data_IF_655398052877
#
_entry.id   IF_655398052877
#
_cell.length_a   1.000
_cell.length_b   1.000
_cell.length_c   1.000
_cell.angle_alpha   90.00
_cell.angle_beta   90.00
_cell.angle_gamma   90.00
#
_symmetry.space_group_name_H-M   'P 1'
#
loop_
_entity.id
_entity.type
_entity.pdbx_description
1 polymer ?
#
# COMPACT_ATOMS: atom_id res chain seq x y z
N UNK A 1 -17.97 7.90 50.31
CA UNK A 1 -19.02 6.86 50.92
C UNK A 1 -18.01 5.16 50.23
N UNK A 2 -17.70 4.99 51.32
CA UNK A 2 -17.32 3.94 52.15
C UNK A 2 -17.98 2.79 51.77
N UNK A 3 -17.63 1.33 50.86
CA UNK A 3 -17.15 0.54 52.23
C UNK A 3 -16.31 -0.72 51.34
N UNK A 4 -15.47 -1.29 51.64
CA UNK A 4 -15.15 -1.75 52.98
C UNK A 4 -15.48 -3.31 53.14
N UNK A 5 -13.85 -3.86 52.79
CA UNK A 5 -14.22 -5.20 53.75
C UNK A 5 -14.39 -6.90 53.10
N UNK A 6 -14.37 -7.82 53.33
CA UNK A 6 -13.04 -8.14 54.54
C UNK A 6 -12.27 -9.62 53.91
N UNK A 7 -10.91 -9.85 53.77
CA UNK A 7 -11.00 -11.42 54.74
C UNK A 7 -11.79 -12.35 55.25
N UNK A 8 -10.85 -13.44 54.89
CA UNK A 8 -10.69 -14.77 55.45
C UNK A 8 -9.62 -15.40 55.54
N UNK A 9 -8.78 -15.78 56.49
CA UNK A 9 -7.94 -16.79 56.78
C UNK A 9 -8.64 -18.08 57.47
N UNK A 10 -7.79 -19.20 57.17
CA UNK A 10 -8.27 -20.30 58.18
C UNK A 10 -6.80 -21.25 57.41
N UNK A 11 -6.39 -21.68 58.71
CA UNK A 11 -5.21 -22.22 59.37
C UNK A 11 -6.10 -24.12 59.66
N UNK A 12 -5.03 -24.71 59.74
CA UNK A 12 -4.87 -26.08 60.33
C UNK A 12 -4.11 -27.09 59.89
N UNK A 13 -3.38 -27.73 60.26
CA UNK A 13 -2.32 -28.06 61.09
C UNK A 13 -2.50 -29.68 61.43
N UNK A 14 -1.10 -30.26 61.61
CA UNK A 14 -0.93 -31.63 62.25
C UNK A 14 -1.25 -32.17 61.47
N UNK A 15 0.15 -33.67 61.53
CA UNK A 15 1.02 -33.97 62.50
C UNK A 15 0.55 -35.85 62.31
N UNK A 16 1.60 -36.07 62.13
CA UNK A 16 2.32 -37.71 62.85
C UNK A 16 2.71 -38.76 62.18
N UNK A 17 3.73 -39.02 62.35
CA UNK A 17 4.55 -40.51 62.58
C UNK A 17 4.16 -42.09 62.33
N UNK A 18 4.65 -42.43 62.18
CA UNK A 18 5.63 -43.86 62.88
C UNK A 18 6.56 -44.49 61.39
N UNK A 19 7.50 -44.77 61.44
CA UNK A 19 8.53 -45.77 62.53
C UNK A 19 8.71 -47.07 61.95
N UNK A 20 10.01 -47.81 61.37
CA UNK A 20 10.16 -49.02 61.84
C UNK A 20 10.18 -49.87 60.78
N UNK A 21 11.29 -50.52 60.22
CA UNK A 21 11.33 -52.01 59.96
C UNK A 21 12.54 -52.08 58.79
N UNK A 22 13.73 -52.69 59.65
CA UNK A 22 14.83 -53.03 58.97
C UNK A 22 14.80 -54.35 59.27
N UNK A 23 14.90 -55.82 58.22
CA UNK A 23 15.95 -56.19 58.90
C UNK A 23 17.13 -57.16 57.72
N UNK A 24 18.46 -57.19 58.04
CA UNK A 24 19.52 -57.64 57.13
C UNK A 24 19.12 -58.78 57.04
N UNK A 25 19.55 -59.63 55.56
CA UNK A 25 20.12 -61.05 55.77
C UNK A 25 21.32 -61.06 54.54
N UNK A 26 22.48 -61.21 54.41
CA UNK A 26 23.69 -61.73 54.10
C UNK A 26 23.34 -63.06 53.34
N UNK A 27 24.34 -63.43 52.11
CA UNK A 27 24.91 -64.39 51.97
C UNK A 27 24.56 -64.54 50.35
N UNK A 28 25.59 -64.92 49.55
CA UNK A 28 26.72 -65.84 49.61
C UNK A 28 27.64 -65.63 48.06
N UNK A 29 28.78 -65.52 48.40
CA UNK A 29 29.58 -66.04 47.11
C UNK A 29 29.70 -66.34 45.70
N UNK A 30 30.33 -65.46 44.98
CA UNK A 30 31.30 -66.25 44.31
C UNK A 30 31.51 -65.94 42.70
N UNK A 31 32.03 -65.25 42.15
CA UNK A 31 32.71 -66.23 40.99
C UNK A 31 34.01 -64.70 40.59
N UNK A 32 35.37 -65.00 40.38
CA UNK A 32 36.40 -64.03 39.67
C UNK A 32 36.28 -64.65 38.23
N UNK A 33 35.88 -63.19 37.76
CA UNK A 33 36.40 -63.06 36.11
C UNK A 33 37.15 -62.29 35.87
N UNK A 34 38.54 -62.17 35.48
CA UNK A 34 39.52 -61.74 35.23
C UNK A 34 39.57 -60.01 34.61
N UNK A 35 40.06 -59.25 35.74
CA UNK A 35 40.54 -57.63 35.16
C UNK A 35 40.89 -58.16 33.97
N UNK A 36 40.20 -56.98 32.74
CA UNK A 36 40.68 -56.52 31.83
C UNK A 36 41.29 -54.71 32.19
N UNK A 37 42.05 -54.42 31.67
CA UNK A 37 43.04 -53.08 32.51
C UNK A 37 41.84 -51.97 31.81
N UNK A 38 41.80 -51.05 32.74
CA UNK A 38 40.71 -49.68 32.26
C UNK A 38 41.85 -49.29 31.03
N UNK A 39 41.15 -49.70 29.54
CA UNK A 39 41.23 -49.09 28.26
C UNK A 39 41.25 -47.14 28.85
N UNK A 40 41.63 -46.34 28.33
CA UNK A 40 41.35 -44.91 28.48
C UNK A 40 40.30 -44.70 27.04
N UNK A 41 39.40 -45.25 27.37
CA UNK A 41 37.90 -44.63 26.79
C UNK A 41 37.50 -43.01 27.57
N UNK A 42 37.98 -41.96 26.81
CA UNK A 42 36.80 -41.10 27.45
C UNK A 42 35.32 -40.87 27.27
N UNK A 43 34.62 -40.20 27.97
CA UNK A 43 33.36 -40.34 28.26
C UNK A 43 33.00 -40.54 26.97
N UNK A 44 31.66 -41.69 26.63
CA UNK A 44 31.19 -41.78 25.06
C UNK A 44 30.45 -40.81 24.43
N UNK A 45 30.57 -40.68 23.34
CA UNK A 45 30.62 -39.60 22.04
C UNK A 45 29.08 -39.29 22.18
N UNK A 46 28.33 -38.18 22.88
CA UNK A 46 27.00 -38.32 22.50
C UNK A 46 26.23 -38.15 20.72
N UNK A 47 25.95 -38.73 20.44
CA UNK A 47 25.14 -38.85 19.09
C UNK A 47 24.19 -37.55 18.85
N UNK A 48 24.79 -36.65 18.06
CA UNK A 48 24.11 -35.09 17.45
C UNK A 48 24.15 -35.43 16.16
N UNK A 49 22.84 -34.19 15.75
CA UNK A 49 22.58 -33.95 14.48
C UNK A 49 23.01 -32.73 13.97
N UNK A 50 24.13 -32.45 12.62
CA UNK A 50 24.83 -31.62 12.44
C UNK A 50 24.25 -31.19 11.15
N UNK A 51 23.62 -29.29 11.31
CA UNK A 51 23.53 -29.54 9.73
C UNK A 51 24.41 -28.45 9.21
N UNK A 52 25.37 -28.15 8.36
CA UNK A 52 26.04 -27.20 8.08
C UNK A 52 25.47 -25.60 7.57
N UNK A 53 25.68 -24.83 8.37
CA UNK A 53 25.80 -23.53 7.98
C UNK A 53 25.76 -22.87 6.86
N UNK A 54 24.11 -22.44 6.28
CA UNK A 54 24.18 -21.93 4.97
C UNK A 54 24.07 -20.62 4.61
N UNK A 55 24.91 -20.17 3.92
CA UNK A 55 24.59 -18.40 3.67
C UNK A 55 22.85 -18.23 2.80
N UNK A 56 22.42 -17.24 2.79
CA UNK A 56 21.31 -16.71 2.57
C UNK A 56 21.16 -15.33 1.98
N UNK A 57 20.73 -15.29 1.28
CA UNK A 57 20.49 -13.57 0.99
C UNK A 57 19.20 -13.03 2.04
N UNK A 58 19.44 -12.00 2.84
CA UNK A 58 19.18 -11.64 3.47
C UNK A 58 18.60 -10.05 3.41
N UNK A 59 17.46 -10.04 3.16
CA UNK A 59 16.76 -8.61 3.17
C UNK A 59 16.80 -7.39 3.88
N UNK A 60 17.80 -6.37 3.96
CA UNK A 60 17.19 -4.92 4.99
C UNK A 60 16.10 -4.42 4.42
N UNK A 61 14.98 -5.09 4.98
CA UNK A 61 13.69 -4.36 5.18
C UNK A 61 12.89 -3.58 6.29
N UNK A 62 12.30 -2.36 5.96
CA UNK A 62 11.55 -2.01 6.95
C UNK A 62 9.74 -1.60 6.31
N UNK A 63 9.19 -1.81 7.51
CA UNK A 63 7.38 -1.73 7.09
C UNK A 63 7.22 -0.24 7.49
N UNK A 64 6.62 0.27 6.89
CA UNK A 64 5.50 1.72 6.56
C UNK A 64 4.33 1.51 6.39
N UNK A 65 3.94 2.69 7.13
CA UNK A 65 2.27 2.66 7.13
C UNK A 65 2.07 3.09 5.36
N UNK A 66 1.58 2.68 4.62
CA UNK A 66 0.89 2.55 3.50
C UNK A 66 -0.49 3.27 3.44
N UNK A 67 -0.69 3.86 2.53
CA UNK A 67 -2.52 4.16 2.26
C UNK A 67 -2.79 4.02 0.44
N UNK A 68 -3.30 3.50 0.15
CA UNK A 68 -4.06 3.27 -1.37
C UNK A 68 -4.77 4.47 -2.28
N UNK A 69 -4.03 4.73 -3.15
CA UNK A 69 -4.75 5.62 -3.97
C UNK A 69 -5.07 5.59 -5.43
N UNK A 70 -6.25 6.01 -5.86
CA UNK A 70 -6.22 5.80 -7.08
C UNK A 70 -5.11 6.76 -8.36
N UNK A 71 -4.49 6.60 -9.17
CA UNK A 71 -3.74 6.74 -9.77
C UNK A 71 -4.92 7.91 -11.05
N UNK A 72 -6.15 7.90 -11.08
CA UNK A 72 -7.41 8.64 -11.60
C UNK A 72 -8.24 8.73 -10.92
N UNK A 73 -8.17 9.90 -10.17
CA UNK A 73 -9.18 10.02 -9.25
C UNK A 73 -9.20 11.56 -9.19
N UNK A 74 -11.06 11.94 -9.74
CA UNK A 74 -11.67 13.48 -9.82
C UNK A 74 -12.49 13.56 -8.88
N UNK A 75 -11.88 14.36 -8.17
CA UNK A 75 -13.12 15.46 -7.45
C UNK A 75 -13.98 16.09 -8.21
N UNK A 76 -15.64 16.30 -8.38
CA UNK A 76 -16.09 16.91 -8.75
C UNK A 76 -16.78 17.75 -7.98
N UNK A 77 -16.50 19.11 -8.18
CA UNK A 77 -17.30 19.76 -7.68
C UNK A 77 -18.04 20.99 -8.69
N UNK A 78 -19.26 21.71 -8.83
CA UNK A 78 -20.13 22.73 -9.39
C UNK A 78 -19.18 23.27 -9.97
N UNK A 79 -19.26 24.17 -11.17
CA UNK A 79 -18.60 25.56 -11.53
C UNK A 79 -19.31 26.95 -11.41
N UNK A 80 -21.06 26.25 -11.03
CA UNK A 80 -21.63 27.49 -11.01
C UNK A 80 -22.46 27.26 -9.55
N UNK A 81 -22.65 27.76 -8.88
CA UNK A 81 -24.28 27.78 -7.67
C UNK A 81 -25.50 27.53 -7.88
N UNK A 82 -26.04 27.07 -7.43
CA UNK A 82 -27.51 26.90 -7.38
C UNK A 82 -27.97 25.64 -6.56
N UNK A 83 -29.83 25.45 -6.45
CA UNK A 83 -30.11 24.65 -6.49
C UNK A 83 -29.80 22.95 -6.90
N UNK A 84 -29.68 22.29 -6.55
CA UNK A 84 -29.64 20.58 -7.39
C UNK A 84 -30.90 20.42 -7.61
N UNK A 85 -31.43 19.97 -8.47
CA UNK A 85 -32.88 19.93 -9.71
C UNK A 85 -32.96 18.66 -9.70
N UNK A 86 -31.72 17.69 -10.07
CA UNK A 86 -31.85 16.09 -10.30
C UNK A 86 -30.25 15.66 -10.11
N UNK A 87 -30.50 14.72 -9.91
CA UNK A 87 -29.02 13.31 -9.89
C UNK A 87 -29.63 12.02 -10.11
N UNK A 88 -29.00 11.77 -11.12
CA UNK A 88 -28.64 10.72 -12.57
C UNK A 88 -27.99 9.58 -12.65
N UNK A 89 -27.51 9.67 -11.12
CA UNK A 89 -26.42 8.50 -10.83
C UNK A 89 -26.78 8.22 -9.49
N UNK A 90 -26.04 7.01 -8.84
CA UNK A 90 -25.63 6.09 -7.50
C UNK A 90 -24.47 6.13 -7.17
N UNK A 91 -24.13 6.36 -6.00
CA UNK A 91 -22.60 5.99 -5.50
C UNK A 91 -22.63 4.23 -5.98
N UNK A 92 -21.32 3.88 -6.50
CA UNK A 92 -20.88 2.63 -7.21
C UNK A 92 -20.93 2.53 -8.72
N UNK A 93 -21.98 3.54 -9.08
CA UNK A 93 -22.40 3.26 -10.64
C UNK A 93 -21.33 3.77 -11.08
N UNK A 94 -21.17 2.68 -12.50
CA UNK A 94 -19.62 3.07 -13.40
C UNK A 94 -20.81 3.90 -14.86
N UNK A 95 -19.70 5.13 -14.70
CA UNK A 95 -19.80 5.97 -15.85
C UNK A 95 -18.81 6.20 -16.77
N UNK A 96 -19.07 6.81 -18.18
CA UNK A 96 -18.07 7.07 -18.98
C UNK A 96 -17.58 8.75 -19.04
N UNK A 97 -16.82 9.14 -19.63
CA UNK A 97 -16.55 10.41 -19.99
C UNK A 97 -18.13 11.19 -20.63
N UNK A 98 -18.35 11.95 -19.84
CA UNK A 98 -19.56 12.96 -20.54
C UNK A 98 -21.07 12.52 -19.70
N UNK A 99 -21.12 11.15 -19.04
CA UNK A 99 -22.30 11.02 -18.40
C UNK A 99 -22.63 12.06 -17.64
N UNK A 100 -23.85 12.71 -17.50
CA UNK A 100 -24.66 13.34 -17.02
C UNK A 100 -24.75 13.15 -15.41
N UNK A 101 -24.01 13.76 -14.48
CA UNK A 101 -24.07 12.99 -12.69
C UNK A 101 -25.50 14.05 -12.28
N UNK A 102 -25.20 15.24 -11.90
CA UNK A 102 -26.29 15.90 -11.65
C UNK A 102 -26.77 17.05 -12.35
N UNK A 103 -27.88 17.78 -12.29
CA UNK A 103 -29.01 19.25 -12.72
C UNK A 103 -28.70 19.99 -11.66
N UNK A 104 -27.91 21.17 -11.68
CA UNK A 104 -28.17 22.43 -10.71
C UNK A 104 -29.42 22.84 -11.69
N UNK A 105 -30.62 24.10 -10.90
CA UNK A 105 -31.61 24.48 -11.62
C UNK A 105 -30.99 25.68 -12.85
N UNK A 106 -30.94 25.40 -14.10
CA UNK A 106 -31.09 26.32 -15.34
C UNK A 106 -31.68 27.52 -15.45
N UNK A 107 -33.13 27.53 -14.73
CA UNK A 107 -33.66 28.47 -15.44
C UNK A 107 -33.99 29.71 -15.39
N UNK A 108 -32.94 30.50 -14.69
CA UNK A 108 -32.69 31.39 -14.68
C UNK A 108 -31.32 31.70 -16.10
N UNK A 109 -30.36 30.57 -16.08
CA UNK A 109 -29.50 30.84 -17.31
C UNK A 109 -30.34 31.13 -18.60
N UNK A 110 -31.52 29.93 -18.99
CA UNK A 110 -31.86 29.53 -19.99
C UNK A 110 -32.97 30.68 -20.21
N UNK A 111 -33.46 31.52 -19.13
CA UNK A 111 -34.34 32.66 -19.70
C UNK A 111 -33.57 33.89 -20.32
N UNK A 112 -32.20 33.80 -19.42
CA UNK A 112 -30.97 34.99 -19.74
C UNK A 112 -30.63 34.69 -21.30
N UNK A 113 -30.20 33.28 -21.81
CA UNK A 113 -29.62 32.60 -23.15
C UNK A 113 -30.85 33.54 -24.00
N UNK A 114 -32.15 32.74 -23.52
CA UNK A 114 -33.34 33.41 -24.35
C UNK A 114 -33.31 34.51 -24.73
N UNK A 115 -33.43 35.41 -23.88
CA UNK A 115 -33.27 37.31 -24.32
C UNK A 115 -31.77 37.82 -24.82
N UNK A 116 -31.15 36.69 -24.84
CA UNK A 116 -29.96 37.30 -25.88
C UNK A 116 -29.96 36.73 -26.89
N UNK A 117 -30.72 35.28 -27.60
CA UNK A 117 -31.36 34.84 -28.64
C UNK A 117 -31.66 35.79 -29.47
N UNK A 118 -32.76 36.61 -28.78
CA UNK A 118 -33.91 37.39 -28.99
C UNK A 118 -33.55 38.64 -29.63
N UNK A 119 -32.44 39.15 -28.93
CA UNK A 119 -31.50 40.66 -29.03
C UNK A 119 -30.69 39.70 -30.30
N UNK A 120 -30.15 39.47 -30.52
CA UNK A 120 -29.61 38.41 -31.98
C UNK A 120 -30.38 38.58 -33.23
N UNK A 121 -31.40 38.14 -33.01
CA UNK A 121 -32.65 37.74 -34.12
C UNK A 121 -32.94 39.24 -34.37
N UNK A 122 -32.96 40.33 -33.22
CA UNK A 122 -33.06 41.63 -33.98
C UNK A 122 -31.92 42.16 -34.77
N UNK A 123 -30.68 41.88 -34.59
CA UNK A 123 -29.91 42.67 -35.33
C UNK A 123 -29.56 41.78 -36.32
N UNK A 124 -29.93 40.32 -36.75
CA UNK A 124 -29.63 39.84 -37.84
C UNK A 124 -30.66 39.99 -38.73
N UNK A 125 -31.64 40.94 -38.07
CA UNK A 125 -33.12 41.75 -39.01
C UNK A 125 -32.67 42.74 -39.42
N UNK A 126 -31.68 43.76 -38.59
CA UNK A 126 -31.18 44.94 -39.03
C UNK A 126 -29.55 44.70 -39.92
N UNK A 127 -29.11 44.19 -39.98
CA UNK A 127 -28.26 43.32 -40.77
C UNK A 127 -28.31 42.69 -42.32
N UNK A 128 -29.55 42.06 -42.73
CA UNK A 128 -30.21 41.86 -43.67
C UNK A 128 -31.07 43.17 -44.52
N UNK A 129 -31.18 44.12 -43.63
CA UNK A 129 -31.58 45.42 -44.12
C UNK A 129 -30.66 46.11 -44.68
N UNK A 130 -29.46 46.51 -43.69
CA UNK A 130 -27.95 47.11 -44.32
C UNK A 130 -27.61 46.15 -45.49
N UNK A 131 -27.26 45.35 -46.10
CA UNK A 131 -26.92 44.23 -46.64
C UNK A 131 -28.00 44.40 -48.16
N UNK A 132 -29.36 44.83 -47.93
CA UNK A 132 -30.27 44.92 -49.04
C UNK A 132 -29.96 46.81 -49.69
N UNK A 133 -29.60 47.24 -48.65
CA UNK A 133 -29.31 49.06 -48.77
C UNK A 133 -28.02 49.21 -49.10
N UNK A 134 -27.22 48.40 -49.19
CA UNK A 134 -25.64 48.32 -49.75
C UNK A 134 -25.89 47.51 -51.32
N UNK A 135 -27.05 46.49 -51.52
CA UNK A 135 -26.77 46.08 -52.91
C UNK A 135 -27.58 46.91 -53.75
N UNK A 136 -28.41 47.51 -52.96
CA UNK A 136 -29.21 48.67 -53.65
C UNK A 136 -28.22 49.96 -54.59
N UNK A 137 -27.44 50.36 -53.03
CA UNK A 137 -26.49 51.51 -53.47
C UNK A 137 -25.43 51.12 -54.37
N UNK A 138 -24.86 49.82 -54.85
CA UNK A 138 -23.52 49.23 -55.60
C UNK A 138 -24.79 49.68 -56.96
N UNK A 139 -25.97 48.82 -57.21
CA UNK A 139 -26.48 49.45 -58.40
C UNK A 139 -26.91 50.29 -58.34
N UNK A 140 -27.07 51.55 -57.54
CA UNK A 140 -27.67 52.71 -58.56
C UNK A 140 -25.91 53.40 -58.80
N UNK A 141 -25.19 53.06 -58.53
CA UNK A 141 -23.77 54.07 -58.10
C UNK A 141 -23.24 53.36 -59.64
N UNK A 142 -23.08 52.04 -59.95
CA UNK A 142 -22.66 51.65 -61.30
C UNK A 142 -23.77 52.19 -62.18
N UNK A 143 -24.80 52.32 -61.89
CA UNK A 143 -25.62 53.38 -63.06
C UNK A 143 -25.21 54.52 -62.98
N UNK A 144 -24.35 54.99 -62.38
CA UNK A 144 -23.71 56.48 -62.08
C UNK A 144 -25.30 57.63 -61.37
N UNK A 145 -25.97 57.07 -60.67
CA UNK A 145 -27.24 57.29 -60.18
C UNK A 145 -27.05 58.25 -58.46
N UNK A 146 -25.76 57.63 -58.05
CA UNK A 146 -25.79 58.44 -56.84
C UNK A 146 -23.79 58.79 -56.43
N UNK A 147 -23.49 59.58 -55.39
CA UNK A 147 -21.93 59.78 -55.30
C UNK A 147 -21.66 58.50 -54.73
N UNK A 148 -20.32 58.38 -54.52
CA UNK A 148 -19.11 57.69 -54.08
C UNK A 148 -19.73 57.13 -52.51
N UNK A 149 -19.53 58.79 -51.82
CA UNK A 149 -20.01 59.03 -50.81
C UNK A 149 -21.27 57.98 -50.32
N UNK A 150 -22.19 58.13 -51.02
CA UNK A 150 -23.40 57.12 -50.60
C UNK A 150 -22.79 55.97 -50.43
N UNK A 151 -22.44 55.17 -51.51
CA UNK A 151 -22.33 54.09 -51.51
C UNK A 151 -21.54 53.85 -50.24
N UNK A 152 -20.12 54.58 -50.06
CA UNK A 152 -19.00 54.43 -48.45
C UNK A 152 -20.31 54.55 -47.80
N UNK A 153 -21.18 54.83 -46.98
CA UNK A 153 -21.92 55.58 -46.42
C UNK A 153 -22.32 53.61 -46.47
N UNK A 154 -23.26 53.29 -47.28
CA UNK A 154 -23.67 52.10 -46.76
C UNK A 154 -23.37 51.13 -46.88
N UNK A 155 -22.33 51.10 -47.06
CA UNK A 155 -20.82 50.01 -46.91
C UNK A 155 -20.85 50.11 -45.28
N UNK A 156 -20.21 51.33 -44.99
CA UNK A 156 -19.85 51.66 -43.71
C UNK A 156 -21.00 50.76 -43.07
N UNK A 157 -22.42 51.24 -42.79
CA UNK A 157 -23.52 50.52 -42.37
C UNK A 157 -23.84 49.27 -42.47
N UNK A 158 -23.08 48.93 -43.59
CA UNK A 158 -23.37 47.07 -43.31
C UNK A 158 -22.29 46.52 -42.65
N UNK A 159 -20.99 47.04 -42.76
CA UNK A 159 -19.79 46.91 -41.64
C UNK A 159 -20.13 46.63 -40.09
N UNK A 160 -20.45 47.97 -40.41
CA UNK A 160 -20.85 48.31 -38.83
C UNK A 160 -21.96 47.15 -38.52
N UNK A 161 -23.23 47.26 -38.62
CA UNK A 161 -23.95 45.92 -38.59
C UNK A 161 -23.68 44.91 -38.94
N UNK A 162 -22.62 44.18 -39.66
CA UNK A 162 -22.23 43.25 -39.57
C UNK A 162 -21.46 42.44 -38.31
N UNK A 163 -20.33 43.70 -38.09
CA UNK A 163 -19.76 43.83 -36.60
C UNK A 163 -20.60 43.61 -35.07
N UNK A 164 -21.38 44.36 -35.24
CA UNK A 164 -22.41 44.20 -34.27
C UNK A 164 -22.88 43.02 -33.87
N UNK A 165 -23.60 42.10 -34.72
CA UNK A 165 -23.98 41.14 -35.27
C UNK A 165 -23.51 40.07 -34.45
N UNK A 166 -22.11 40.17 -34.86
CA UNK A 166 -21.08 39.43 -34.64
C UNK A 166 -20.61 39.22 -32.76
N UNK A 167 -20.65 40.24 -32.85
CA UNK A 167 -20.41 40.55 -31.27
C UNK A 167 -21.99 39.66 -30.04
N UNK A 168 -22.68 40.04 -31.09
CA UNK A 168 -23.87 39.59 -30.05
C UNK A 168 -24.22 38.24 -30.16
N UNK A 169 -23.09 37.51 -30.99
CA UNK A 169 -23.47 35.95 -31.43
C UNK A 169 -22.36 35.60 -30.89
N UNK A 170 -21.09 35.98 -30.52
CA UNK A 170 -20.22 35.63 -29.27
C UNK A 170 -20.98 35.57 -27.73
N UNK A 171 -21.56 36.41 -27.70
CA UNK A 171 -22.41 36.96 -26.85
C UNK A 171 -23.22 35.66 -26.01
N UNK A 172 -23.95 35.53 -27.63
CA UNK A 172 -24.68 34.27 -27.35
C UNK A 172 -24.27 32.92 -26.70
N UNK A 173 -23.09 32.93 -27.66
CA UNK A 173 -22.52 31.24 -27.28
C UNK A 173 -21.46 31.30 -25.72
N UNK A 174 -21.68 32.44 -25.71
CA UNK A 174 -20.65 32.60 -24.32
C UNK A 174 -21.65 31.99 -23.04
N UNK A 175 -22.67 32.42 -23.01
CA UNK A 175 -24.23 32.40 -22.37
C UNK A 175 -24.50 30.49 -22.30
N UNK A 176 -24.38 30.50 -23.90
CA UNK A 176 -24.97 29.13 -23.91
C UNK A 176 -23.44 27.91 -23.49
N UNK A 177 -22.44 28.72 -23.07
CA UNK A 177 -20.98 27.80 -22.76
C UNK A 177 -21.48 27.46 -21.15
N UNK A 178 -22.10 29.15 -20.30
CA UNK A 178 -22.41 29.06 -19.17
C UNK A 178 -23.56 28.16 -18.53
N UNK A 179 -24.48 28.42 -19.28
CA UNK A 179 -25.61 27.12 -19.26
C UNK A 179 -25.25 25.55 -19.20
N UNK A 180 -24.20 25.10 -19.64
CA UNK A 180 -23.34 23.78 -19.81
C UNK A 180 -23.17 23.41 -19.10
N UNK A 181 -22.77 24.37 -17.96
CA UNK A 181 -22.41 24.54 -16.46
C UNK A 181 -23.27 23.74 -15.39
N UNK A 182 -24.46 24.09 -15.88
CA UNK A 182 -25.97 23.58 -14.72
C UNK A 182 -26.35 21.93 -15.22
N UNK A 183 -25.35 21.39 -16.11
CA UNK A 183 -25.23 20.10 -16.32
C UNK A 183 -23.91 19.65 -15.72
N UNK A 184 -23.58 19.12 -14.54
CA UNK A 184 -22.31 18.44 -14.40
C UNK A 184 -22.39 17.06 -14.78
N UNK A 185 -21.42 16.34 -15.29
CA UNK A 185 -20.84 15.74 -15.76
C UNK A 185 -19.95 15.06 -15.74
N UNK A 186 -19.08 13.66 -16.11
CA UNK A 186 -18.25 12.60 -15.81
C UNK A 186 -17.05 13.23 -16.66
N UNK A 187 -15.77 13.98 -15.74
CA UNK A 187 -14.81 14.64 -17.14
C UNK A 187 -13.98 13.32 -17.62
N UNK A 188 -14.12 11.98 -16.73
CA UNK A 188 -13.55 10.52 -17.11
C UNK A 188 -14.55 9.11 -17.17
N UNK A 189 -13.91 8.22 -17.56
CA UNK A 189 -14.06 7.06 -17.25
C UNK A 189 -14.18 6.68 -15.94
N UNK A 190 -14.84 5.81 -14.92
CA UNK A 190 -14.84 5.63 -13.41
C UNK A 190 -16.14 4.60 -12.46
N UNK A 191 -15.93 4.97 -11.55
CA UNK A 191 -16.91 4.29 -11.21
C UNK A 191 -16.92 6.13 -10.11
N UNK A 192 -18.38 6.21 -9.84
CA UNK A 192 -19.05 7.45 -8.98
C UNK A 192 -18.63 6.50 -7.64
N UNK A 193 -17.97 7.67 -6.49
CA UNK A 193 -17.72 7.80 -5.40
C UNK A 193 -19.54 8.31 -4.29
N UNK A 194 -18.91 8.63 -3.51
CA UNK A 194 -20.19 8.90 -2.66
C UNK A 194 -20.65 9.91 -2.91
N UNK A 195 -21.53 10.34 -2.74
CA UNK A 195 -22.98 11.46 -3.46
C UNK A 195 -23.16 12.32 -2.28
N UNK A 196 -22.87 13.06 -1.45
CA UNK A 196 -23.25 13.30 -0.29
C UNK A 196 -24.23 14.74 -0.36
N UNK A 197 -24.76 14.86 -1.16
CA UNK A 197 -25.50 15.98 -1.58
C UNK A 197 -26.79 15.46 -2.00
N UNK A 198 -27.63 16.05 -2.29
CA UNK A 198 -29.36 15.24 -2.59
C UNK A 198 -30.66 16.82 -3.43
N UNK A 199 -31.05 16.59 -3.93
CA UNK A 199 -31.77 16.83 -4.56
C UNK A 199 -33.02 17.63 -3.95
N UNK A 200 -32.89 19.15 -4.16
CA UNK A 200 -33.34 20.16 -3.48
C UNK A 200 -32.08 21.20 -2.37
N UNK A 201 -31.35 20.79 -2.42
CA UNK A 201 -29.86 21.30 -1.58
C UNK A 201 -29.18 22.24 -2.50
N UNK A 202 -28.60 23.48 -2.00
CA UNK A 202 -28.34 24.36 -2.28
C UNK A 202 -26.63 24.05 -2.33
N UNK A 203 -25.90 24.16 -3.94
CA UNK A 203 -24.41 24.18 -3.59
C UNK A 203 -23.73 25.38 -3.99
N UNK A 204 -22.34 25.18 -3.93
CA UNK A 204 -21.25 26.45 -4.36
C UNK A 204 -20.39 25.60 -4.91
N UNK A 205 -19.52 26.53 -5.65
CA UNK A 205 -18.19 26.05 -6.60
C UNK A 205 -17.17 25.37 -5.54
N UNK A 206 -17.40 24.99 -4.27
CA UNK A 206 -16.62 24.54 -3.10
C UNK A 206 -16.92 23.26 -3.04
N UNK A 207 -18.49 23.01 -3.12
CA UNK A 207 -19.07 21.85 -2.58
C UNK A 207 -18.40 20.56 -3.26
N UNK A 208 -18.41 19.71 -2.35
CA UNK A 208 -18.16 18.20 -2.69
C UNK A 208 -19.27 17.99 -3.49
N UNK A 209 -19.59 17.02 -4.77
CA UNK A 209 -20.25 17.01 -5.40
C UNK A 209 -20.68 15.37 -5.12
N UNK A 210 -19.16 14.88 -5.55
CA UNK A 210 -18.65 13.33 -5.42
C UNK A 210 -17.17 13.03 -6.10
N UNK A 211 -17.00 12.40 -5.98
CA UNK A 211 -15.63 11.56 -6.47
C UNK A 211 -15.90 10.38 -7.66
N UNK A 212 -14.81 10.58 -9.11
CA UNK A 212 -14.88 9.28 -10.08
C UNK A 212 -13.71 9.10 -9.84
N UNK A 213 -13.21 7.56 -9.67
CA UNK A 213 -12.30 6.96 -9.40
C UNK A 213 -12.25 5.62 -10.45
N UNK A 214 -11.05 5.78 -10.52
CA UNK A 214 -10.16 4.44 -11.83
C UNK A 214 -10.15 3.47 -10.77
N UNK A 215 -10.84 2.68 -9.95
CA UNK A 215 -10.28 1.22 -9.25
C UNK A 215 -9.15 0.45 -9.45
N UNK A 216 -8.95 0.20 -10.87
CA UNK A 216 -8.38 -0.60 -11.54
C UNK A 216 -6.81 -0.62 -11.45
N UNK A 217 -6.02 0.94 -11.36
CA UNK A 217 -4.83 1.57 -11.24
C UNK A 217 -4.48 2.24 -9.83
N UNK A 218 -4.30 1.75 -8.99
CA UNK A 218 -4.44 2.33 -7.97
C UNK A 218 -2.13 2.58 -7.60
N UNK A 219 -2.22 3.26 -6.77
CA UNK A 219 -0.74 3.48 -5.94
C UNK A 219 -0.71 3.27 -4.19
N UNK A 220 0.12 2.89 -4.11
CA UNK A 220 0.42 2.83 -2.67
C UNK A 220 1.37 4.05 -2.42
N UNK A 221 0.68 5.22 -1.34
CA UNK A 221 1.38 6.20 -0.79
C UNK A 221 1.86 5.83 0.22
N UNK A 222 3.61 6.06 0.00
CA UNK A 222 4.25 5.67 1.44
C UNK A 222 4.84 6.64 1.72
N UNK A 223 4.96 6.67 3.38
CA UNK A 223 5.78 7.99 3.81
C UNK A 223 6.58 7.37 4.66
N UNK A 224 8.11 7.66 4.20
CA UNK A 224 9.71 7.13 4.68
C UNK A 224 9.85 8.24 5.16
N UNK A 225 10.48 7.78 6.41
CA UNK A 225 11.34 9.42 7.58
C UNK A 225 12.50 9.22 6.67
N UNK A 226 12.38 10.95 7.10
CA UNK A 226 13.33 11.86 6.50
C UNK A 226 14.98 10.83 6.92
N UNK A 227 15.08 10.70 7.57
CA UNK A 227 16.53 9.82 8.18
C UNK A 227 16.87 8.33 7.29
N UNK A 228 15.82 7.65 6.76
CA UNK A 228 16.34 6.91 5.74
C UNK A 228 15.96 7.35 4.11
N UNK A 229 16.01 8.58 3.82
CA UNK A 229 15.92 9.24 2.63
C UNK A 229 17.36 8.63 1.87
N UNK A 230 18.33 9.18 2.34
CA UNK A 230 19.63 8.81 1.53
C UNK A 230 19.99 7.67 0.74
N UNK A 231 19.21 6.68 1.23
CA UNK A 231 18.81 4.97 0.24
C UNK A 231 17.46 4.74 -0.56
N UNK A 232 16.32 6.22 -0.35
CA UNK A 232 15.55 5.74 -1.26
C UNK A 232 15.57 6.36 -2.44
N UNK A 233 15.60 5.63 -3.06
CA UNK A 233 15.30 5.49 -5.14
C UNK A 233 14.28 4.95 -5.46
N UNK A 234 14.13 5.04 -7.14
CA UNK A 234 12.81 4.61 -7.81
C UNK A 234 13.54 2.98 -7.92
N UNK A 235 12.66 2.01 -8.01
CA UNK A 235 13.15 0.66 -8.49
C UNK A 235 13.22 0.00 -7.38
N UNK A 236 13.25 0.30 -6.03
CA UNK A 236 13.63 -0.47 -4.78
C UNK A 236 12.37 -1.33 -4.62
N UNK A 237 12.44 -2.30 -4.56
CA UNK A 237 11.47 -3.66 -4.20
C UNK A 237 11.02 -2.90 -2.96
N UNK A 238 9.48 -3.26 -3.32
CA UNK A 238 8.09 -3.06 -2.22
C UNK A 238 7.65 -4.29 -2.10
N UNK A 239 7.31 -5.24 -0.85
CA UNK A 239 5.94 -5.62 -0.59
C UNK A 239 4.95 -4.88 0.00
N UNK A 240 3.43 -5.41 -0.43
CA UNK A 240 2.35 -4.49 0.47
C UNK A 240 1.43 -5.92 1.21
N UNK A 241 1.69 -5.47 2.13
CA UNK A 241 1.04 -6.77 3.26
C UNK A 241 -0.62 -6.00 3.86
N UNK A 242 -1.16 -7.07 3.94
CA UNK A 242 -2.46 -6.76 4.83
C UNK A 242 -2.59 -6.68 5.89
N UNK A 243 -3.28 -6.30 6.73
CA UNK A 243 -3.59 -6.28 8.67
C UNK A 243 -3.09 -7.61 9.33
N UNK A 244 -3.25 -8.87 8.50
CA UNK A 244 -3.18 -10.08 8.75
C UNK A 244 -1.16 -10.45 8.38
N UNK A 245 -0.68 -9.56 7.52
CA UNK A 245 0.70 -9.73 6.98
C UNK A 245 0.65 -10.72 5.30
N UNK A 246 -0.50 -10.84 5.67
CA UNK A 246 -0.25 -11.33 4.15
C UNK A 246 0.19 -10.25 3.15
N UNK A 247 0.75 -11.39 1.72
CA UNK A 247 1.11 -10.34 0.49
C UNK A 247 0.09 -9.98 -0.35
N UNK A 248 -0.12 -8.98 -0.52
CA UNK A 248 -1.38 -8.61 -1.29
C UNK A 248 -0.91 -8.08 -2.89
N UNK A 249 0.24 -7.80 -2.59
CA UNK A 249 1.37 -7.12 -4.29
C UNK A 249 2.49 -7.17 -3.87
N UNK A 250 3.14 -8.02 -4.73
CA UNK A 250 4.38 -7.41 -4.82
C UNK A 250 4.76 -5.85 -5.69
N UNK A 251 5.82 -5.00 -5.86
CA UNK A 251 5.62 -3.93 -6.86
C UNK A 251 7.05 -3.34 -6.59
N UNK A 252 7.32 -2.62 -6.80
CA UNK A 252 8.65 -1.01 -6.90
C UNK A 252 8.20 0.04 -6.99
N UNK A 253 9.20 0.84 -6.27
CA UNK A 253 8.78 2.27 -5.93
C UNK A 253 8.80 3.28 -7.29
N UNK A 254 7.75 3.41 -7.92
CA UNK A 254 7.87 3.99 -9.43
C UNK A 254 7.86 5.70 -9.13
N UNK A 255 7.98 6.47 -7.90
CA UNK A 255 8.30 7.82 -7.55
C UNK A 255 8.76 8.27 -6.15
N UNK A 256 9.57 8.82 -6.30
CA UNK A 256 9.97 9.49 -4.84
C UNK A 256 9.94 10.99 -5.26
N UNK A 257 9.11 11.89 -4.27
CA UNK A 257 8.77 13.27 -3.65
C UNK A 257 10.34 14.00 -3.95
N UNK A 258 10.61 15.12 -4.13
CA UNK A 258 11.71 15.54 -4.18
C UNK A 258 11.49 16.62 -2.56
N UNK A 259 10.55 17.08 -1.90
CA UNK A 259 10.33 17.66 -0.95
C UNK A 259 10.25 16.58 0.24
N UNK A 260 10.41 16.97 0.85
CA UNK A 260 10.24 16.65 2.79
C UNK A 260 8.89 17.04 2.86
N UNK A 261 8.13 16.34 3.33
CA UNK A 261 6.80 17.19 4.27
C UNK A 261 7.12 17.83 5.51
N UNK A 262 6.93 18.99 5.77
CA UNK A 262 7.29 19.99 6.66
C UNK A 262 6.87 19.62 8.39
N UNK A 263 5.40 18.87 8.09
CA UNK A 263 4.38 18.36 9.53
C UNK A 263 5.34 17.34 10.04
N UNK A 264 5.41 16.15 9.08
CA UNK A 264 5.27 14.72 9.11
C UNK A 264 7.29 14.18 9.28
N UNK A 265 8.06 15.15 8.41
CA UNK A 265 9.35 15.10 8.45
C UNK A 265 9.68 13.49 7.60
N UNK A 266 8.42 13.48 6.65
CA UNK A 266 8.92 12.48 5.74
C UNK A 266 8.77 12.69 4.33
N UNK A 267 9.58 11.58 3.35
CA UNK A 267 9.13 11.97 1.92
C UNK A 267 8.40 11.25 1.51
N UNK A 268 7.80 11.38 0.75
CA UNK A 268 6.42 10.74 0.23
C UNK A 268 7.49 9.73 -1.20
N UNK A 269 7.08 8.68 -1.31
CA UNK A 269 7.19 7.23 -2.50
C UNK A 269 5.86 6.72 -2.51
N UNK A 270 5.89 6.92 -3.59
CA UNK A 270 4.00 5.45 -4.79
C UNK A 270 5.47 4.50 -5.25
N UNK A 271 3.89 3.78 -5.28
CA UNK A 271 4.24 2.46 -5.93
C UNK A 271 3.42 2.20 -6.69
N UNK A 272 3.27 1.70 -8.08
CA UNK A 272 2.14 1.36 -8.43
C UNK A 272 1.58 -0.25 -8.09
N UNK A 273 0.36 0.00 -8.08
CA UNK A 273 -0.49 -1.73 -7.76
C UNK A 273 -2.06 -1.82 -8.34
N UNK A 274 -1.48 -2.90 -8.83
CA UNK A 274 -2.26 -3.86 -9.80
C UNK A 274 -3.56 -4.54 -9.12
N UNK A 275 -4.77 -4.04 -9.22
CA UNK A 275 -5.74 -4.45 -8.55
C UNK A 275 -7.04 -5.64 -9.98
N UNK A 276 -5.84 -5.94 -10.23
CA UNK A 276 -6.54 -7.09 -11.44
C UNK A 276 -7.94 -7.29 -10.90
N UNK A 277 -8.13 -7.98 -9.76
CA UNK A 277 -9.45 -8.43 -8.95
C UNK A 277 -10.45 -7.50 -8.23
N UNK A 278 -10.15 -6.04 -8.37
CA UNK A 278 -10.48 -5.43 -7.39
C UNK A 278 -11.21 -5.57 -5.74
N UNK A 279 -9.82 -6.63 -5.28
CA UNK A 279 -9.82 -6.86 -3.97
C UNK A 279 -9.46 -5.84 -2.96
N UNK A 280 -8.82 -4.69 -3.62
CA UNK A 280 -8.05 -4.06 -2.68
C UNK A 280 -8.92 -2.28 -3.00
N UNK A 281 -9.32 -1.70 -2.20
CA UNK A 281 -10.28 -0.45 -1.89
C UNK A 281 -9.35 0.94 -1.72
N UNK A 282 -9.94 2.10 -2.36
CA UNK A 282 -9.36 3.50 -2.32
C UNK A 282 -9.31 3.56 -1.10
N UNK A 283 -8.41 4.80 -0.59
CA UNK A 283 -8.22 4.85 0.33
C UNK A 283 -7.68 3.69 1.80
N UNK A 284 -8.20 2.33 1.26
CA UNK A 284 -7.43 1.65 2.21
C UNK A 284 -5.95 1.36 3.00
N UNK A 285 -5.64 1.59 4.11
CA UNK A 285 -4.70 1.08 4.58
C UNK A 285 -3.63 -0.32 4.46
N UNK A 286 -2.39 -0.17 4.25
CA UNK A 286 -1.35 -1.03 4.11
C UNK A 286 -0.10 -1.13 4.22
N UNK A 287 0.41 -1.82 5.01
CA UNK A 287 1.43 -1.61 5.13
C UNK A 287 2.64 -2.03 3.80
N UNK A 288 3.80 -1.18 3.73
CA UNK A 288 4.89 -0.94 2.74
C UNK A 288 5.91 -1.51 3.28
N UNK A 289 6.14 -2.79 3.08
CA UNK A 289 7.39 -3.25 3.64
C UNK A 289 8.59 -2.88 2.13
N UNK A 290 9.19 -2.31 2.84
CA UNK A 290 10.52 -1.81 1.41
C UNK A 290 11.85 -2.15 1.93
N UNK A 291 12.12 -2.94 0.77
CA UNK A 291 13.88 -3.70 1.14
C UNK A 291 14.70 -2.58 0.09
N UNK A 292 15.63 -2.00 1.01
CA UNK A 292 16.56 -1.13 0.92
C UNK A 292 17.70 -1.81 0.20
N UNK A 293 17.86 -3.21 1.06
CA UNK A 293 19.29 -3.55 0.15
C UNK A 293 19.44 -5.46 0.63
N UNK A 294 20.01 -5.92 0.38
CA UNK A 294 20.01 -7.27 0.76
C UNK A 294 21.93 -7.82 0.64
N UNK A 295 22.26 -8.65 1.83
CA UNK A 295 23.65 -8.93 2.14
C UNK A 295 23.50 -10.80 1.92
N UNK A 296 24.60 -11.22 2.04
CA UNK A 296 24.51 -12.84 2.01
C UNK A 296 25.14 -12.90 3.62
N UNK A 297 24.60 -13.80 4.04
CA UNK A 297 24.77 -13.56 5.70
C UNK A 297 24.82 -15.34 6.19
N UNK A 298 25.05 -15.69 7.12
CA UNK A 298 24.56 -17.07 7.63
C UNK A 298 23.60 -16.93 8.17
N UNK A 299 22.71 -18.16 8.25
CA UNK A 299 21.37 -18.07 9.22
C UNK A 299 21.57 -19.63 10.18
N UNK A 300 20.64 -19.41 11.22
CA UNK A 300 20.38 -20.52 11.73
C UNK A 300 18.85 -20.87 12.39
N UNK A 301 18.68 -21.94 12.40
CA UNK A 301 17.33 -22.19 12.81
C UNK A 301 16.93 -21.71 14.28
N UNK A 302 15.65 -21.08 14.41
CA UNK A 302 15.55 -21.27 15.70
C UNK A 302 15.23 -21.91 17.22
N UNK A 303 15.20 -23.04 16.61
CA UNK A 303 15.18 -24.45 17.37
C UNK A 303 15.99 -24.75 18.02
N UNK A 304 17.40 -24.32 16.84
CA UNK A 304 18.96 -24.64 17.72
C UNK A 304 19.54 -23.88 18.82
N UNK A 305 18.96 -22.44 18.84
CA UNK A 305 19.43 -21.34 19.59
C UNK A 305 18.80 -21.99 21.27
N UNK A 306 19.66 -21.94 22.22
CA UNK A 306 19.72 -21.83 23.69
C UNK A 306 20.22 -20.34 23.88
N UNK A 307 18.96 -20.29 25.07
CA UNK A 307 18.98 -18.53 25.03
C UNK A 307 19.52 -19.28 26.85
N UNK A 308 19.98 -17.95 27.61
CA UNK A 308 20.90 -18.32 28.88
C UNK A 308 21.19 -16.58 29.11
N UNK A 309 20.87 -16.23 30.60
CA UNK A 309 20.99 -14.74 30.90
C UNK A 309 20.52 -14.08 29.88
N UNK A 310 19.52 -13.87 28.66
CA UNK A 310 18.84 -12.74 27.60
C UNK A 310 20.39 -13.11 26.52
N UNK A 311 21.36 -13.63 26.43
CA UNK A 311 22.01 -13.79 25.48
C UNK A 311 22.01 -15.22 24.72
N UNK A 312 21.84 -15.60 23.41
CA UNK A 312 21.82 -16.52 22.19
C UNK A 312 22.91 -17.11 22.52
N UNK A 313 22.79 -18.36 22.76
CA UNK A 313 23.96 -19.62 22.26
C UNK A 313 23.29 -20.50 21.16
N UNK A 314 24.77 -20.79 20.57
CA UNK A 314 24.82 -22.12 19.72
C UNK A 314 25.67 -23.25 20.31
N UNK A 315 25.44 -24.60 20.13
CA UNK A 315 26.49 -25.24 20.01
C UNK A 315 27.31 -25.88 18.60
N UNK A 316 28.20 -25.70 18.14
CA UNK A 316 29.09 -26.38 16.87
C UNK A 316 29.80 -27.34 17.22
N UNK A 317 29.91 -28.15 16.54
CA UNK A 317 30.88 -29.38 16.02
C UNK A 317 32.34 -29.23 16.17
N UNK A 318 32.97 -29.42 16.71
CA UNK A 318 34.72 -28.73 16.61
C UNK A 318 35.39 -29.79 16.13
N UNK A 319 36.49 -30.45 15.52
CA UNK A 319 37.42 -31.07 15.46
C UNK A 319 38.32 -31.03 16.41
N UNK A 320 38.48 -31.56 17.54
CA UNK A 320 39.70 -31.03 18.10
C UNK A 320 40.32 -32.60 19.02
N UNK A 321 41.90 -32.66 18.13
CA UNK A 321 42.67 -33.60 18.37
C UNK A 321 42.64 -35.12 17.28
N UNK A 322 41.81 -36.16 18.05
CA UNK A 322 41.29 -37.23 17.68
C UNK A 322 39.83 -37.26 17.34
N UNK A 323 39.14 -36.47 18.26
CA UNK A 323 37.73 -36.55 18.22
C UNK A 323 36.89 -35.29 17.58
N UNK A 324 35.93 -35.07 18.15
CA UNK A 324 34.79 -33.83 17.78
C UNK A 324 34.22 -33.53 18.93
N UNK A 325 34.39 -32.32 19.45
CA UNK A 325 33.39 -31.62 20.51
C UNK A 325 32.46 -30.56 20.00
N UNK A 326 31.66 -30.32 21.11
CA UNK A 326 30.40 -29.64 20.99
C UNK A 326 31.02 -28.09 21.67
N UNK A 327 31.00 -26.60 20.54
CA UNK A 327 31.63 -25.89 21.43
C UNK A 327 30.59 -24.64 21.29
N UNK A 328 30.10 -24.04 22.57
CA UNK A 328 29.31 -23.33 22.37
C UNK A 328 29.32 -21.79 21.83
N UNK A 329 29.05 -21.14 21.16
CA UNK A 329 28.97 -20.00 21.00
C UNK A 329 28.30 -18.75 20.78
N UNK A 330 28.46 -17.69 21.12
CA UNK A 330 27.82 -16.53 21.80
C UNK A 330 27.66 -16.22 20.34
N UNK A 331 26.10 -16.02 19.84
CA UNK A 331 25.54 -15.42 18.87
C UNK A 331 25.12 -13.62 19.14
N UNK A 332 25.16 -12.93 17.88
CA UNK A 332 24.56 -11.75 17.67
C UNK A 332 23.79 -12.13 17.01
N UNK A 333 21.93 -12.26 17.20
CA UNK A 333 20.87 -12.22 16.05
C UNK A 333 20.58 -11.24 15.84
N UNK A 334 20.09 -11.40 14.19
CA UNK A 334 19.49 -10.45 13.38
C UNK A 334 18.14 -10.51 13.69
N UNK A 335 17.71 -10.23 12.14
CA UNK A 335 15.69 -10.36 11.96
C UNK A 335 16.05 -12.23 11.80
N UNK A 336 14.37 -12.16 11.71
CA UNK A 336 13.69 -13.48 11.75
C UNK A 336 13.77 -13.79 10.35
N UNK A 337 13.91 -15.02 9.73
CA UNK A 337 13.65 -15.13 8.04
C UNK A 337 13.09 -16.73 7.76
N UNK A 338 11.90 -16.33 7.65
CA UNK A 338 10.83 -17.85 7.88
C UNK A 338 10.99 -18.41 9.50
N UNK A 339 11.85 -19.60 9.09
CA UNK A 339 12.06 -20.11 10.13
C UNK A 339 13.55 -20.39 10.87
N UNK A 340 14.35 -19.33 10.51
CA UNK A 340 15.87 -18.81 10.73
C UNK A 340 16.13 -17.55 11.59
N UNK A 341 17.06 -17.35 12.28
CA UNK A 341 17.56 -16.34 12.25
C UNK A 341 18.76 -15.78 11.46
N UNK A 342 18.56 -14.46 11.20
CA UNK A 342 19.98 -14.26 10.91
C UNK A 342 21.24 -14.27 11.77
N UNK A 343 22.52 -14.04 11.40
CA UNK A 343 23.83 -14.41 12.34
C UNK A 343 24.50 -13.16 12.01
N UNK A 344 24.23 -11.83 12.73
CA UNK A 344 25.24 -10.79 12.58
C UNK A 344 26.27 -11.06 13.01
N UNK A 345 26.97 -12.23 13.72
CA UNK A 345 28.46 -12.17 14.62
C UNK A 345 28.05 -13.43 15.33
N UNK A 346 29.21 -14.56 15.33
CA UNK A 346 29.59 -14.88 16.22
C UNK A 346 29.55 -16.96 15.38
N UNK A 347 29.16 -16.73 14.29
CA UNK A 347 29.16 -18.12 13.36
C UNK A 347 29.71 -17.08 11.59
N UNK A 348 30.36 -18.58 10.98
CA UNK A 348 30.01 -18.79 10.22
C UNK A 348 29.68 -19.60 9.18
N UNK A 349 29.57 -19.49 7.76
CA UNK A 349 29.50 -20.27 6.79
C UNK A 349 30.44 -21.32 6.57
N UNK A 350 29.33 -22.80 6.81
CA UNK A 350 30.48 -24.07 6.50
C UNK A 350 30.59 -24.27 8.15
N UNK A 351 30.31 -23.50 9.32
CA UNK A 351 30.40 -24.16 10.93
C UNK A 351 29.23 -25.32 10.75
N UNK A 352 29.92 -26.42 11.10
CA UNK A 352 28.88 -27.71 11.61
C UNK A 352 28.01 -27.22 12.93
N UNK A 353 26.87 -26.63 12.85
CA UNK A 353 25.74 -26.39 13.48
C UNK A 353 24.82 -28.00 14.23
N UNK A 354 25.27 -27.90 15.31
CA UNK A 354 23.90 -29.08 16.43
C UNK A 354 23.02 -28.37 16.33
N UNK A 355 21.91 -29.28 16.04
CA UNK A 355 20.56 -28.71 15.53
C UNK A 355 19.46 -29.85 16.73
N UNK A 356 20.22 -31.19 17.06
CA UNK A 356 19.33 -31.86 18.19
C UNK A 356 20.10 -32.12 19.34
N UNK A 357 19.11 -32.50 20.67
CA UNK A 357 20.33 -32.97 21.61
C UNK A 357 20.94 -31.53 22.22
N UNK A 358 20.27 -30.57 22.01
CA UNK A 358 21.45 -29.67 22.21
C UNK A 358 21.37 -28.86 24.24
N UNK A 359 19.82 -29.63 24.75
CA UNK A 359 19.78 -29.02 25.80
C UNK A 359 20.96 -30.37 26.70
N UNK A 360 21.06 -31.49 26.54
CA UNK A 360 22.46 -31.90 27.08
C UNK A 360 23.92 -31.80 26.57
N UNK A 361 24.08 -30.77 26.49
CA UNK A 361 25.00 -30.25 25.81
C UNK A 361 25.95 -29.25 26.58
N UNK A 362 27.22 -29.48 27.13
CA UNK A 362 27.89 -28.29 27.56
C UNK A 362 29.28 -28.32 26.90
N UNK A 363 29.88 -27.02 27.45
CA UNK A 363 30.75 -26.66 26.44
C UNK A 363 32.08 -27.58 26.87
N UNK A 364 32.51 -28.29 25.61
CA UNK A 364 33.54 -29.12 25.55
C UNK A 364 33.08 -30.78 25.54
N UNK A 365 31.85 -31.61 25.47
CA UNK A 365 31.61 -31.96 25.17
C UNK A 365 31.87 -33.28 24.13
N UNK A 366 32.67 -34.21 23.83
CA UNK A 366 32.41 -35.33 23.50
C UNK A 366 31.52 -35.43 22.18
N UNK A 367 31.80 -35.39 21.16
CA UNK A 367 29.91 -35.43 20.28
C UNK A 367 30.34 -36.53 19.00
N UNK A 368 29.73 -37.32 18.44
CA UNK A 368 29.42 -37.90 17.63
C UNK A 368 28.53 -37.53 16.49
N UNK A 369 29.18 -36.95 15.20
CA UNK A 369 28.34 -36.12 14.36
C UNK A 369 27.44 -37.34 13.20
N UNK A 370 26.47 -36.36 13.25
CA UNK A 370 25.40 -37.55 12.76
C UNK A 370 25.02 -36.13 11.51
N UNK A 371 25.67 -35.86 10.17
CA UNK A 371 25.18 -34.99 9.30
C UNK A 371 23.51 -35.53 8.74
N UNK A 372 22.68 -34.36 9.39
CA UNK A 372 21.14 -34.24 8.74
C UNK A 372 21.24 -33.96 6.87
N UNK A 373 20.89 -34.87 6.25
CA UNK A 373 20.65 -34.46 4.75
C UNK A 373 19.20 -33.63 5.25
N UNK A 374 19.72 -32.28 4.21
CA UNK A 374 18.33 -31.80 4.31
C UNK A 374 17.41 -32.54 3.13
N UNK A 375 16.20 -32.77 3.53
CA UNK A 375 15.46 -33.44 3.01
C UNK A 375 14.60 -31.77 2.97
N UNK A 376 14.43 -31.40 1.79
CA UNK A 376 13.48 -30.11 1.31
C UNK A 376 12.18 -31.14 1.14
N UNK A 377 11.65 -30.67 2.23
CA UNK A 377 9.85 -31.42 1.84
C UNK A 377 9.64 -30.40 0.46
N UNK A 378 9.36 -31.43 -0.74
CA UNK A 378 8.58 -30.75 -1.84
C UNK A 378 7.17 -30.85 -1.17
N UNK A 379 6.85 -29.37 -1.71
CA UNK A 379 5.37 -28.98 -1.72
C UNK A 379 4.64 -29.91 -3.12
N UNK A 380 3.76 -30.18 -2.65
CA UNK A 380 2.66 -31.35 -2.81
C UNK A 380 2.29 -31.22 -4.84
N UNK A 381 2.68 -32.36 -4.85
CA UNK A 381 1.56 -32.16 -6.25
C UNK A 381 0.12 -31.73 -5.91
N UNK A 382 -0.34 -31.02 -6.50
CA UNK A 382 -1.81 -31.16 -6.61
C UNK A 382 -2.45 -32.40 -7.28
N UNK A 383 -2.58 -33.44 -6.33
CA UNK A 383 -3.55 -34.37 -7.42
C UNK A 383 -4.94 -34.25 -8.31
N UNK A 384 -4.66 -33.83 -9.60
CA UNK A 384 -5.85 -34.02 -10.04
C UNK A 384 -6.63 -35.44 -10.12
N UNK A 385 -7.54 -35.66 -10.14
CA UNK A 385 -8.71 -36.77 -10.49
C UNK A 385 -10.36 -36.19 -9.98
N UNK A 386 -11.15 -36.24 -11.45
CA UNK A 386 -12.10 -36.08 -11.06
C UNK A 386 -13.28 -35.33 -10.73
#
# INVERSE_FOLDING_TARGET
MQGSQRMRKKRGTAALMLAAGVPLMSWGCGEKTSAGGPGAGGPPAMPVQVQIVQTVRIPDTNEYLSVLKSRQSAVINPQVEGQITKIFVKSGDKVNAGTPLLQIDPLKQEATLSSQQATLAAQEANLRLAKISLERAQRLFAAQVISKQDLDNAQSAYDGAAAQMKALSDQVEQQRVELRYYKVSAPADGIVGDIPVHVGDRVAVTTLLTTIDLPGALEAYIYVPADRTKNLRVGLPVRLLDETGSSVSDTHITFVSPQVETDTQTVLAKAAVENARAKLRIAQQVRAQVTWSSHDGPVVPVLSIQRINGQAFVFVAVSEGKGTVARQKLLKLGDTIGNDYAVLDGLKAGDHLIVSGTQFLQDGVPVAEQIQKDTKQGDGKSATAR
#
